data_IF_727796341751
#
_entry.id   IF_727796341751
#
_cell.length_a   1.000
_cell.length_b   1.000
_cell.length_c   1.000
_cell.angle_alpha   90.00
_cell.angle_beta   90.00
_cell.angle_gamma   90.00
#
_symmetry.space_group_name_H-M   'P 1'
#
loop_
_entity.id
_entity.type
_entity.pdbx_description
1 polymer ?
#
# COMPACT_ATOMS: atom_id res chain seq x y z
N UNK A 1 -1.99 -27.90 26.74
CA UNK A 1 -2.13 -26.91 27.59
C UNK A 1 -2.42 -25.92 27.07
N UNK A 2 -3.69 -25.53 26.88
CA UNK A 2 -4.47 -23.92 26.48
C UNK A 2 -3.22 -22.92 27.15
N UNK A 3 -2.39 -21.82 26.69
CA UNK A 3 -1.23 -21.04 27.56
C UNK A 3 -2.85 -19.80 28.13
N UNK A 4 -2.01 -19.31 29.12
CA UNK A 4 -2.92 -18.36 30.03
C UNK A 4 -2.68 -17.25 29.43
N UNK A 5 -3.50 -16.78 28.92
CA UNK A 5 -3.64 -15.01 28.46
C UNK A 5 -2.65 -14.49 29.36
N UNK A 6 -2.03 -13.78 28.81
CA UNK A 6 -1.11 -12.66 29.43
C UNK A 6 -1.80 -11.53 29.80
N UNK A 7 -1.33 -11.29 31.02
CA UNK A 7 -2.10 -9.62 31.72
C UNK A 7 -0.93 -8.78 31.14
N UNK A 8 -0.97 -7.67 30.66
CA UNK A 8 0.02 -6.20 30.52
C UNK A 8 -0.70 -5.41 30.96
N UNK A 9 -0.11 -4.10 31.81
CA UNK A 9 -0.14 -2.71 32.23
C UNK A 9 0.37 -1.98 30.76
N UNK A 10 -0.64 -1.03 30.30
CA UNK A 10 0.35 -0.58 29.02
C UNK A 10 -0.65 1.44 29.65
N UNK A 11 0.58 2.04 29.05
CA UNK A 11 0.24 3.69 29.91
C UNK A 11 -0.16 4.32 28.58
N UNK A 12 -1.03 5.23 28.18
CA UNK A 12 -1.58 6.18 26.84
C UNK A 12 -0.98 7.49 27.44
N UNK A 13 -1.12 8.38 26.66
CA UNK A 13 -1.28 9.51 26.55
C UNK A 13 -2.25 10.51 27.65
N UNK A 14 -2.22 11.11 28.33
CA UNK A 14 -4.10 11.55 28.81
C UNK A 14 -4.20 12.77 28.39
N UNK A 15 -3.48 13.35 27.60
CA UNK A 15 -3.92 14.62 26.86
C UNK A 15 -3.93 15.78 27.69
N UNK A 16 -3.22 15.68 28.83
CA UNK A 16 -2.60 17.06 29.47
C UNK A 16 -1.34 16.84 29.59
N UNK A 17 -0.61 16.25 29.01
CA UNK A 17 0.78 15.87 29.17
C UNK A 17 1.49 14.53 29.80
N UNK A 18 0.48 13.88 30.51
CA UNK A 18 1.01 12.82 31.25
C UNK A 18 0.74 11.09 30.34
N UNK A 19 0.54 10.80 31.52
CA UNK A 19 0.32 8.70 30.78
C UNK A 19 -0.57 8.41 32.06
N UNK A 20 -1.94 7.90 31.82
CA UNK A 20 -3.11 7.51 32.38
C UNK A 20 -2.75 5.77 32.07
N UNK A 21 -2.69 5.00 32.80
CA UNK A 21 -2.99 3.29 32.71
C UNK A 21 -4.05 2.97 32.55
N UNK A 22 -3.79 1.81 30.91
CA UNK A 22 -5.05 1.19 30.42
C UNK A 22 -5.03 -0.27 31.30
N UNK A 23 -6.19 0.17 32.23
CA UNK A 23 -6.49 -1.66 32.81
C UNK A 23 -6.88 -2.76 31.79
N UNK A 24 -6.06 -3.58 31.86
CA UNK A 24 -6.83 -4.81 30.96
C UNK A 24 -7.87 -5.70 31.75
N UNK A 25 -9.07 -5.10 31.44
CA UNK A 25 -10.47 -5.48 31.90
C UNK A 25 -11.01 -6.45 31.06
N UNK A 26 -10.33 -7.94 30.53
CA UNK A 26 -10.86 -8.78 30.37
C UNK A 26 -10.71 -10.40 31.23
N UNK A 27 -9.92 -9.67 32.18
CA UNK A 27 -9.71 -10.65 33.69
C UNK A 27 -10.47 -10.23 35.32
N UNK A 28 -11.48 -8.92 34.39
CA UNK A 28 -12.10 -8.64 35.61
C UNK A 28 -13.54 -9.07 36.03
N UNK A 29 -13.53 -9.90 37.35
CA UNK A 29 -14.36 -10.48 37.69
C UNK A 29 -15.99 -10.11 37.70
N UNK A 30 -15.77 -8.13 37.84
CA UNK A 30 -17.21 -7.62 38.29
C UNK A 30 -18.12 -8.02 37.21
N UNK A 31 -19.43 -7.34 37.43
CA UNK A 31 -20.62 -7.96 36.65
C UNK A 31 -20.29 -6.89 35.09
N UNK A 32 -21.24 -7.38 34.21
CA UNK A 32 -20.95 -7.14 32.95
C UNK A 32 -22.71 -7.00 32.22
N UNK A 33 -23.17 -6.04 32.76
CA UNK A 33 -24.77 -5.81 32.51
C UNK A 33 -25.29 -5.91 31.02
N UNK A 34 -24.16 -5.33 29.80
CA UNK A 34 -24.34 -5.97 28.65
C UNK A 34 -23.48 -6.77 28.10
N UNK A 35 -24.57 -7.73 27.39
CA UNK A 35 -23.81 -8.98 26.84
C UNK A 35 -24.32 -9.25 25.09
N UNK A 36 -23.83 -9.70 24.51
CA UNK A 36 -24.23 -9.23 22.62
C UNK A 36 -23.12 -10.49 21.72
N UNK A 37 -23.86 -10.39 21.08
CA UNK A 37 -22.74 -11.58 20.08
C UNK A 37 -22.39 -10.99 18.48
N UNK A 38 -21.59 -10.31 18.11
CA UNK A 38 -21.31 -9.94 16.52
C UNK A 38 -21.27 -11.40 15.48
N UNK A 39 -22.18 -11.26 14.58
CA UNK A 39 -22.47 -12.57 13.63
C UNK A 39 -20.38 -12.58 12.96
N UNK A 40 -20.11 -13.88 12.42
CA UNK A 40 -19.03 -13.80 12.04
C UNK A 40 -18.82 -13.22 10.79
N UNK A 41 -19.91 -13.03 10.08
CA UNK A 41 -20.01 -12.36 8.93
C UNK A 41 -19.28 -10.52 9.17
N UNK A 42 -20.27 -10.18 10.30
CA UNK A 42 -19.97 -8.66 10.87
C UNK A 42 -18.97 -8.30 11.65
N UNK A 43 -17.87 -9.65 12.00
CA UNK A 43 -16.91 -9.44 13.21
C UNK A 43 -16.04 -8.71 12.21
N UNK A 44 -15.47 -8.78 10.86
CA UNK A 44 -14.22 -8.15 10.66
C UNK A 44 -14.56 -6.48 10.91
N UNK A 45 -15.79 -5.86 11.00
CA UNK A 45 -16.16 -4.64 10.76
C UNK A 45 -16.83 -3.70 12.06
N UNK A 46 -16.92 -4.67 12.74
CA UNK A 46 -17.54 -4.39 14.27
C UNK A 46 -16.74 -3.18 15.26
N UNK A 47 -15.86 -3.37 14.91
CA UNK A 47 -14.92 -2.75 15.49
C UNK A 47 -14.65 -1.47 14.96
N UNK A 48 -14.63 -1.23 13.73
CA UNK A 48 -14.48 -0.23 12.73
C UNK A 48 -15.87 0.89 12.86
N UNK A 49 -16.73 0.30 12.86
CA UNK A 49 -18.15 0.61 12.82
C UNK A 49 -17.86 1.42 14.26
N UNK A 50 -18.07 0.63 15.85
CA UNK A 50 -17.36 0.79 16.75
C UNK A 50 -16.78 2.48 16.94
N UNK A 51 -15.85 2.78 16.26
CA UNK A 51 -14.64 3.92 16.20
C UNK A 51 -15.44 4.88 14.79
N UNK A 52 -15.93 4.64 14.19
CA UNK A 52 -16.87 5.57 13.44
C UNK A 52 -18.23 5.99 14.07
N UNK A 53 -18.47 5.21 15.25
CA UNK A 53 -19.50 5.76 16.03
C UNK A 53 -19.21 6.68 16.99
N UNK A 54 -17.99 6.33 17.99
CA UNK A 54 -17.24 7.34 18.54
C UNK A 54 -16.63 8.82 17.81
N UNK A 55 -16.17 8.63 16.92
CA UNK A 55 -15.98 9.94 16.05
C UNK A 55 -17.09 10.72 15.60
N UNK A 56 -18.29 10.04 15.00
CA UNK A 56 -19.14 10.98 15.00
C UNK A 56 -20.00 11.82 16.14
N UNK A 57 -19.75 11.21 17.59
CA UNK A 57 -20.36 11.68 18.75
C UNK A 57 -19.38 12.77 19.35
N UNK A 58 -18.00 12.31 19.11
CA UNK A 58 -16.65 13.37 19.18
C UNK A 58 -16.17 12.59 20.51
N UNK A 59 -16.47 11.39 20.88
CA UNK A 59 -15.87 10.62 22.16
C UNK A 59 -14.76 10.19 21.64
N UNK A 60 -14.03 9.78 22.22
CA UNK A 60 -12.83 8.59 22.26
C UNK A 60 -12.66 7.55 22.39
N UNK A 61 -11.48 7.21 21.87
CA UNK A 61 -11.48 5.22 22.26
C UNK A 61 -10.12 4.75 22.84
N UNK A 62 -9.84 4.52 23.42
CA UNK A 62 -8.27 3.85 23.95
C UNK A 62 -8.82 2.39 24.19
N UNK A 63 -8.30 1.45 23.19
CA UNK A 63 -7.67 0.39 23.38
C UNK A 63 -6.59 -0.41 23.53
N UNK A 64 -6.98 -2.23 23.92
CA UNK A 64 -5.50 -2.59 24.14
C UNK A 64 -6.43 -4.07 23.55
N UNK A 65 -5.52 -4.97 23.33
CA UNK A 65 -5.87 -5.93 21.84
C UNK A 65 -4.24 -6.91 22.24
N UNK A 66 -4.82 -8.11 22.12
CA UNK A 66 -3.92 -9.56 22.17
C UNK A 66 -4.31 -10.12 21.15
N UNK A 67 -3.26 -10.51 20.01
CA UNK A 67 -3.56 -11.44 18.76
C UNK A 67 -2.88 -12.27 19.05
N UNK A 68 -3.82 -13.50 19.23
CA UNK A 68 -2.65 -15.19 19.01
C UNK A 68 -3.63 -16.09 17.63
N UNK A 69 -3.11 -16.68 17.67
CA UNK A 69 -3.53 -18.10 16.65
C UNK A 69 -4.94 -18.28 16.29
N UNK A 70 -5.27 -18.61 17.54
CA UNK A 70 -6.73 -19.02 17.34
C UNK A 70 -7.60 -18.60 17.91
N UNK A 71 -7.66 -17.17 19.03
CA UNK A 71 -8.63 -16.26 19.34
C UNK A 71 -7.85 -14.58 19.29
N UNK A 72 -8.70 -13.55 18.88
CA UNK A 72 -8.36 -12.76 19.53
C UNK A 72 -9.00 -12.10 20.84
N UNK A 73 -8.26 -11.60 21.59
CA UNK A 73 -8.93 -10.53 22.58
C UNK A 73 -8.64 -9.27 22.73
N UNK A 74 -9.32 -8.33 23.55
CA UNK A 74 -9.37 -7.10 24.10
C UNK A 74 -9.99 -6.19 24.44
N UNK A 75 -9.57 -5.12 25.14
CA UNK A 75 -10.52 -4.37 25.69
C UNK A 75 -10.50 -3.08 25.27
N UNK A 76 -11.64 -1.94 25.33
CA UNK A 76 -11.51 -0.44 24.68
C UNK A 76 -12.54 -0.02 25.44
N UNK A 77 -12.23 1.41 25.81
CA UNK A 77 -12.37 2.05 26.49
C UNK A 77 -13.36 3.45 25.65
N UNK A 78 -14.52 3.63 25.93
CA UNK A 78 -14.89 4.17 25.10
C UNK A 78 -15.15 6.08 25.81
N UNK A 79 -14.86 6.86 26.27
CA UNK A 79 -14.87 8.31 26.63
C UNK A 79 -15.66 9.56 25.55
N UNK A 80 -16.48 9.86 26.79
CA UNK A 80 -17.49 10.66 26.51
C UNK A 80 -16.99 12.15 26.68
N UNK A 81 -15.97 12.35 27.02
CA UNK A 81 -15.62 13.69 27.22
C UNK A 81 -13.78 13.36 26.91
N UNK A 82 -13.45 14.71 27.11
CA UNK A 82 -11.50 15.06 27.05
C UNK A 82 -10.40 14.53 28.36
N UNK A 83 -11.40 14.64 29.19
CA UNK A 83 -10.47 14.72 30.47
C UNK A 83 -11.07 13.36 31.49
N UNK A 84 -10.22 12.55 31.59
CA UNK A 84 -9.73 11.58 32.83
C UNK A 84 -10.75 11.33 33.91
N UNK A 85 -11.80 11.74 33.79
CA UNK A 85 -13.07 12.04 34.58
C UNK A 85 -14.48 12.03 33.81
N UNK A 86 -14.08 12.10 32.75
CA UNK A 86 -15.46 11.82 31.65
C UNK A 86 -16.56 10.71 31.68
N UNK A 87 -17.67 10.30 31.85
CA UNK A 87 -18.36 9.08 31.23
C UNK A 87 -17.97 8.33 30.29
N UNK A 88 -18.12 7.28 30.54
CA UNK A 88 -17.37 6.17 30.27
C UNK A 88 -17.73 4.63 29.73
N UNK A 89 -17.85 4.35 28.73
CA UNK A 89 -18.05 2.97 28.59
C UNK A 89 -17.41 2.04 28.38
N UNK A 90 -17.24 0.70 28.95
CA UNK A 90 -15.41 -0.18 29.18
C UNK A 90 -16.36 -1.70 28.37
N UNK A 91 -15.47 -1.82 27.24
CA UNK A 91 -16.00 -3.35 26.04
C UNK A 91 -14.91 -3.71 26.55
N UNK A 92 -15.25 -5.34 26.35
CA UNK A 92 -14.43 -6.61 26.22
C UNK A 92 -14.92 -6.80 25.27
N UNK A 93 -14.05 -7.96 24.83
CA UNK A 93 -14.35 -8.38 23.42
C UNK A 93 -13.64 -9.95 23.24
N UNK A 94 -14.33 -10.62 22.98
CA UNK A 94 -13.19 -12.03 22.60
C UNK A 94 -13.76 -12.68 20.88
N UNK A 95 -12.53 -12.92 20.54
CA UNK A 95 -13.35 -13.37 18.93
C UNK A 95 -12.37 -14.43 18.75
N UNK A 96 -13.01 -15.85 18.41
CA UNK A 96 -12.05 -17.28 18.06
C UNK A 96 -11.85 -16.90 16.20
N UNK A 97 -10.70 -17.15 15.64
CA UNK A 97 -10.29 -17.02 14.27
C UNK A 97 -11.40 -17.01 13.58
N UNK A 98 -11.64 -16.23 12.41
CA UNK A 98 -12.93 -16.47 11.91
C UNK A 98 -14.66 -16.60 12.00
N UNK A 99 -14.49 -16.73 13.48
CA UNK A 99 -15.76 -16.72 14.43
C UNK A 99 -16.58 -15.17 14.54
N UNK A 100 -17.83 -15.55 15.30
CA UNK A 100 -18.32 -14.34 15.85
C UNK A 100 -17.19 -13.79 16.75
N UNK A 101 -17.22 -12.57 17.25
CA UNK A 101 -17.60 -11.60 18.44
C UNK A 101 -18.25 -11.65 19.49
N UNK A 102 -17.58 -12.25 20.64
CA UNK A 102 -18.44 -12.27 22.15
C UNK A 102 -18.12 -10.86 22.43
N UNK A 103 -19.19 -9.80 22.94
CA UNK A 103 -19.17 -8.54 23.75
C UNK A 103 -19.64 -8.46 25.13
N UNK A 104 -18.98 -7.71 26.25
CA UNK A 104 -18.75 -7.86 27.22
C UNK A 104 -19.28 -6.20 27.79
N UNK A 105 -20.04 -5.69 28.11
CA UNK A 105 -19.74 -4.07 27.95
C UNK A 105 -20.31 -3.48 29.60
N UNK A 106 -19.91 -2.39 30.24
CA UNK A 106 -20.44 -1.76 31.45
C UNK A 106 -20.16 -0.34 31.19
N UNK A 107 -21.39 0.29 31.62
CA UNK A 107 -20.93 2.05 32.29
C UNK A 107 -19.97 2.17 33.13
N UNK A 108 -18.89 3.06 33.09
CA UNK A 108 -18.02 3.78 33.75
C UNK A 108 -17.50 5.20 33.62
N UNK A 109 -16.76 5.49 34.70
CA UNK A 109 -16.18 6.84 34.66
C UNK A 109 -17.22 7.23 35.78
N UNK A 110 -16.76 8.78 35.78
CA UNK A 110 -17.52 10.01 37.41
C UNK A 110 -17.86 11.03 36.53
N UNK A 111 -19.11 11.23 36.90
CA UNK A 111 -20.19 10.26 36.63
C UNK A 111 -20.14 8.88 35.58
N UNK A 112 -20.67 8.08 36.51
CA UNK A 112 -20.77 6.65 35.44
C UNK A 112 -21.66 7.17 34.02
N UNK A 113 -21.32 6.65 32.78
CA UNK A 113 -22.17 6.83 31.74
C UNK A 113 -23.95 6.17 32.04
N UNK A 114 -24.74 6.83 31.78
CA UNK A 114 -26.24 5.87 32.14
C UNK A 114 -26.28 5.08 31.44
N UNK A 115 -27.12 3.75 31.60
CA UNK A 115 -26.68 2.39 30.85
C UNK A 115 -27.96 2.57 29.60
N UNK A 116 -28.67 2.78 29.76
CA UNK A 116 -29.79 3.57 28.25
C UNK A 116 -28.67 4.04 27.21
N UNK A 117 -27.70 5.15 27.69
CA UNK A 117 -26.71 5.78 26.47
C UNK A 117 -25.99 4.72 26.07
N UNK A 118 -25.67 3.86 26.69
CA UNK A 118 -24.73 2.17 26.81
C UNK A 118 -25.16 1.81 25.63
N UNK A 119 -26.62 1.15 25.66
CA UNK A 119 -27.10 0.15 25.14
C UNK A 119 -27.52 1.16 23.53
N UNK A 120 -28.42 2.49 23.50
CA UNK A 120 -28.38 3.43 22.49
C UNK A 120 -27.14 3.33 21.75
N UNK A 121 -25.75 3.76 22.54
CA UNK A 121 -24.94 3.53 21.80
C UNK A 121 -24.37 2.47 20.84
N UNK A 122 -24.44 1.22 21.35
CA UNK A 122 -24.10 0.02 21.06
C UNK A 122 -25.28 -0.65 19.83
N UNK A 123 -26.77 -0.24 19.89
CA UNK A 123 -27.67 -0.32 19.18
C UNK A 123 -27.06 0.48 18.07
N UNK A 124 -26.57 1.29 17.99
CA UNK A 124 -26.45 2.50 17.14
C UNK A 124 -25.12 1.48 15.94
N UNK A 125 -24.03 1.56 16.82
CA UNK A 125 -23.31 0.55 16.16
C UNK A 125 -23.43 -0.53 15.63
N UNK A 126 -24.11 -1.00 16.12
CA UNK A 126 -24.88 -2.72 15.87
C UNK A 126 -25.53 -2.33 13.89
N UNK A 127 -26.21 -1.51 14.33
CA UNK A 127 -27.66 -0.75 13.25
C UNK A 127 -26.76 -0.36 11.75
N UNK A 128 -25.50 0.27 12.02
CA UNK A 128 -24.37 0.69 11.11
C UNK A 128 -23.20 -0.17 10.37
N UNK A 129 -23.16 -1.35 11.79
CA UNK A 129 -22.33 -2.20 11.01
C UNK A 129 -23.10 -3.25 10.31
N UNK A 130 -24.67 -3.88 10.48
CA UNK A 130 -26.01 -4.67 9.44
C UNK A 130 -25.64 -4.07 8.54
N UNK A 131 -26.11 -2.69 8.13
CA UNK A 131 -25.96 -1.71 7.41
C UNK A 131 -25.02 -1.54 6.40
N UNK A 132 -23.94 -1.75 6.77
CA UNK A 132 -22.00 -1.76 6.11
C UNK A 132 -22.32 -0.24 5.91
N UNK A 133 -22.74 0.21 6.84
CA UNK A 133 -22.52 2.24 6.39
C UNK A 133 -21.12 2.47 6.41
N UNK A 134 -21.00 3.08 5.26
CA UNK A 134 -19.52 3.26 4.51
C UNK A 134 -19.63 5.16 4.32
N UNK A 135 -19.07 5.92 4.67
CA UNK A 135 -18.67 7.43 4.52
C UNK A 135 -18.18 7.43 2.71
N UNK A 136 -17.80 8.22 2.29
CA UNK A 136 -17.52 8.90 1.27
C UNK A 136 -16.29 10.47 1.30
N UNK A 137 -14.92 10.32 1.06
CA UNK A 137 -14.47 11.22 1.11
C UNK A 137 -13.07 12.03 0.50
N UNK A 138 -13.59 12.84 0.16
CA UNK A 138 -11.91 13.90 -0.34
C UNK A 138 -10.86 13.50 0.37
N UNK A 139 -9.91 12.75 -0.01
CA UNK A 139 -8.41 13.19 0.19
C UNK A 139 -7.61 13.38 -0.50
N UNK A 140 -6.10 14.26 -0.39
CA UNK A 140 -5.35 14.40 -1.03
C UNK A 140 -3.77 14.29 -0.24
N UNK A 141 -2.75 13.36 -0.67
CA UNK A 141 -1.53 13.61 -0.57
C UNK A 141 -0.95 13.77 -1.69
N UNK A 142 0.75 13.25 -1.42
CA UNK A 142 1.68 13.59 -2.74
C UNK A 142 2.44 12.11 -2.76
N UNK A 143 2.96 12.13 -4.19
CA UNK A 143 4.10 11.25 -4.34
C UNK A 143 4.91 11.88 -5.40
N UNK A 144 6.18 11.05 -4.15
CA UNK A 144 7.61 11.78 -5.29
C UNK A 144 8.13 11.09 -6.28
N UNK A 145 9.30 11.51 -6.92
CA UNK A 145 9.64 11.03 -8.18
C UNK A 145 10.98 11.54 -8.67
N UNK A 146 12.02 11.11 -9.05
CA UNK A 146 13.05 11.80 -9.87
C UNK A 146 12.49 11.70 -11.34
N UNK A 147 12.86 13.07 -12.00
CA UNK A 147 12.30 13.05 -13.56
C UNK A 147 12.17 14.16 -13.56
N UNK A 148 11.45 14.86 -14.59
CA UNK A 148 10.79 15.83 -15.50
C UNK A 148 9.64 16.04 -14.35
N UNK A 149 9.05 17.47 -14.31
CA UNK A 149 8.45 18.07 -13.66
C UNK A 149 6.50 17.56 -14.34
N UNK A 150 5.85 17.07 -13.36
CA UNK A 150 4.32 17.04 -13.52
C UNK A 150 3.81 17.98 -13.86
N UNK A 151 3.61 18.05 -14.99
CA UNK A 151 2.68 19.52 -14.87
C UNK A 151 1.57 19.77 -15.41
N UNK A 152 1.17 18.54 -16.05
CA UNK A 152 -0.15 18.61 -16.57
C UNK A 152 -1.25 17.67 -15.57
N UNK A 153 -2.51 17.55 -16.24
CA UNK A 153 -3.68 16.17 -14.71
C UNK A 153 -3.93 15.00 -15.54
N UNK A 154 -4.15 14.34 -14.95
CA UNK A 154 -4.10 13.06 -15.50
C UNK A 154 -5.58 12.26 -14.55
N UNK A 155 -6.13 12.18 -15.05
CA UNK A 155 -7.68 11.47 -14.84
C UNK A 155 -7.28 9.76 -14.49
N UNK A 156 -7.40 8.92 -13.40
CA UNK A 156 -7.34 8.36 -13.79
C UNK A 156 -9.05 7.24 -12.98
N UNK A 157 -10.10 7.52 -14.23
CA UNK A 157 -11.41 7.42 -13.83
C UNK A 157 -12.36 8.98 -13.21
N UNK A 158 -13.45 9.14 -12.46
CA UNK A 158 -13.96 9.73 -12.10
C UNK A 158 -13.59 9.97 -10.41
N UNK A 159 -12.67 9.48 -9.79
CA UNK A 159 -12.70 9.08 -8.40
C UNK A 159 -10.87 9.26 -7.98
N UNK A 160 -10.58 9.75 -9.03
CA UNK A 160 -8.62 9.57 -8.60
C UNK A 160 -8.24 10.71 -9.78
N UNK A 161 -7.59 11.61 -9.32
CA UNK A 161 -6.49 12.64 -10.35
C UNK A 161 -5.40 12.40 -10.14
N UNK A 162 -4.23 12.54 -10.82
CA UNK A 162 -3.32 12.90 -10.72
C UNK A 162 -2.84 14.78 -11.43
N UNK A 163 -2.27 15.18 -9.83
CA UNK A 163 -2.45 16.64 -10.67
C UNK A 163 -0.87 17.25 -10.62
N UNK A 164 -0.54 18.79 -11.59
CA UNK A 164 0.65 19.44 -11.31
C UNK A 164 0.59 20.23 -9.51
N UNK A 165 1.98 20.09 -9.07
CA UNK A 165 2.08 20.90 -8.14
C UNK A 165 2.47 22.56 -8.23
N UNK A 166 1.59 23.19 -7.35
CA UNK A 166 1.38 24.77 -7.70
C UNK A 166 2.82 25.42 -8.24
N UNK A 167 4.30 24.57 -7.36
CA UNK A 167 5.22 25.64 -7.43
C UNK A 167 5.89 24.32 -8.34
N UNK A 168 7.33 24.32 -9.33
CA UNK A 168 7.84 23.22 -9.72
C UNK A 168 9.35 23.33 -9.07
N UNK A 169 9.74 22.24 -8.69
CA UNK A 169 11.27 22.11 -8.10
C UNK A 169 12.33 22.40 -9.17
N UNK A 170 13.36 22.68 -9.60
CA UNK A 170 14.28 22.28 -10.53
C UNK A 170 14.36 20.72 -10.69
N UNK A 171 14.24 20.21 -11.78
CA UNK A 171 14.47 18.75 -11.84
C UNK A 171 15.54 17.85 -11.84
N UNK A 172 16.59 19.32 -11.77
CA UNK A 172 17.64 18.48 -11.58
C UNK A 172 18.23 18.43 -10.17
N UNK A 173 17.29 19.33 -9.23
CA UNK A 173 18.00 19.49 -7.84
C UNK A 173 17.31 19.07 -7.09
N UNK A 174 16.04 18.51 -7.51
CA UNK A 174 14.95 18.01 -6.31
C UNK A 174 14.06 17.28 -6.85
N UNK A 175 13.50 15.97 -5.76
CA UNK A 175 12.31 15.24 -6.61
C UNK A 175 11.41 16.11 -6.86
N UNK A 176 10.61 15.99 -7.55
CA UNK A 176 9.28 16.02 -8.47
C UNK A 176 8.02 15.49 -7.40
N UNK A 177 7.06 16.34 -7.36
CA UNK A 177 5.94 15.75 -6.73
C UNK A 177 4.64 15.50 -7.66
N UNK A 178 3.81 14.79 -7.60
CA UNK A 178 2.25 14.07 -7.94
C UNK A 178 1.91 14.10 -6.87
N UNK A 179 0.67 15.50 -7.31
CA UNK A 179 -0.78 15.35 -6.29
C UNK A 179 -1.69 14.57 -6.76
N UNK A 180 -1.89 13.48 -5.77
CA UNK A 180 -3.51 12.56 -5.76
C UNK A 180 -4.26 13.19 -4.80
N UNK A 181 -5.34 13.76 -5.77
CA UNK A 181 -6.43 13.68 -5.04
C UNK A 181 -7.25 12.45 -5.07
N UNK A 182 -8.69 11.57 -4.55
CA UNK A 182 -9.16 10.82 -4.12
C UNK A 182 -10.33 11.37 -3.56
N UNK A 183 -11.58 10.98 -4.28
CA UNK A 183 -12.86 10.12 -3.80
C UNK A 183 -12.95 8.72 -2.79
N UNK A 184 -12.48 8.58 -1.55
CA UNK A 184 -12.43 7.00 -1.19
C UNK A 184 -13.68 7.12 0.05
N UNK A 185 -14.28 5.61 -0.17
CA UNK A 185 -14.97 4.77 0.66
C UNK A 185 -14.39 4.48 1.49
N UNK A 186 -14.82 4.27 2.93
CA UNK A 186 -14.33 3.76 3.91
C UNK A 186 -15.48 3.63 5.38
N UNK A 187 -15.00 2.95 6.17
CA UNK A 187 -15.61 2.89 7.78
C UNK A 187 -15.20 3.88 8.13
N UNK A 188 -15.70 4.73 8.58
CA UNK A 188 -15.28 6.84 9.12
C UNK A 188 -14.37 7.07 8.61
N UNK A 189 -13.37 8.00 9.66
CA UNK A 189 -12.50 8.60 8.96
C UNK A 189 -11.17 7.87 8.84
N UNK A 190 -11.14 6.49 10.21
CA UNK A 190 -9.79 5.45 9.98
C UNK A 190 -9.57 4.82 8.47
N UNK A 191 -11.53 4.11 8.43
CA UNK A 191 -11.02 3.62 7.45
C UNK A 191 -11.10 4.06 5.91
N UNK A 192 -11.68 5.46 5.86
CA UNK A 192 -11.50 6.03 4.53
C UNK A 192 -9.65 6.49 4.48
N UNK A 193 -9.23 6.62 5.48
CA UNK A 193 -7.18 6.87 5.51
C UNK A 193 -6.39 5.62 4.63
N UNK A 194 -7.42 4.68 5.82
CA UNK A 194 -6.72 2.98 5.40
C UNK A 194 -7.16 3.11 3.76
N UNK A 195 -8.07 2.98 3.54
CA UNK A 195 -8.28 2.98 2.43
C UNK A 195 -7.17 3.23 0.98
N UNK A 196 -7.74 4.83 1.47
CA UNK A 196 -6.87 6.00 0.62
C UNK A 196 -5.11 5.64 0.70
N UNK A 197 -4.57 5.21 2.07
CA UNK A 197 -3.03 4.96 2.37
C UNK A 197 -2.87 3.93 1.31
N UNK A 198 -3.96 2.55 1.34
CA UNK A 198 -3.47 0.98 -0.01
C UNK A 198 -3.55 1.66 -1.29
N UNK A 199 -4.43 2.83 -1.78
CA UNK A 199 -4.91 3.05 -2.96
C UNK A 199 -3.44 4.24 -3.41
N UNK A 200 -2.79 5.07 -2.58
CA UNK A 200 -1.66 5.43 -2.42
C UNK A 200 -0.22 4.67 -3.41
N UNK A 201 -0.40 3.11 -2.31
CA UNK A 201 0.50 2.45 -2.65
C UNK A 201 0.45 1.25 -3.69
N UNK A 202 -1.01 0.96 -3.79
CA UNK A 202 -1.48 0.87 -5.42
C UNK A 202 -0.81 1.38 -6.51
N UNK A 203 -1.11 2.73 -6.75
CA UNK A 203 -0.94 3.74 -7.19
C UNK A 203 0.44 4.39 -7.96
N UNK A 204 1.76 4.07 -6.75
CA UNK A 204 3.21 4.07 -6.55
C UNK A 204 3.48 3.22 -7.23
N UNK A 205 3.10 1.69 -7.05
CA UNK A 205 3.50 0.72 -7.54
C UNK A 205 2.88 0.58 -9.57
N UNK A 206 1.66 1.23 -9.41
CA UNK A 206 1.37 1.00 -10.75
C UNK A 206 2.16 2.15 -11.75
N UNK A 207 2.22 3.33 -11.59
CA UNK A 207 2.83 4.28 -12.19
C UNK A 207 4.63 3.64 -12.42
N UNK A 208 5.05 3.33 -11.37
CA UNK A 208 6.49 2.96 -11.32
C UNK A 208 6.67 1.86 -12.90
N UNK A 209 5.86 1.09 -12.30
CA UNK A 209 5.34 -0.08 -14.16
C UNK A 209 5.55 0.50 -15.12
N UNK A 210 3.95 1.52 -15.22
CA UNK A 210 3.70 1.67 -16.69
C UNK A 210 4.23 3.13 -17.02
N UNK A 211 4.81 4.25 -16.17
CA UNK A 211 5.63 5.29 -16.71
C UNK A 211 7.25 5.09 -16.86
N UNK A 212 7.40 3.92 -15.53
CA UNK A 212 9.15 4.02 -15.80
C UNK A 212 9.68 4.64 -15.08
N UNK A 213 9.51 5.34 -14.19
CA UNK A 213 9.67 6.57 -13.23
C UNK A 213 9.48 5.97 -11.58
N UNK A 214 10.77 6.06 -10.70
CA UNK A 214 10.20 6.19 -9.05
C UNK A 214 9.86 6.67 -8.72
N UNK A 215 8.06 5.90 -8.45
CA UNK A 215 7.22 6.74 -7.84
C UNK A 215 7.30 6.30 -6.44
N UNK A 216 7.56 6.87 -5.26
CA UNK A 216 7.29 6.59 -3.56
C UNK A 216 5.95 7.32 -3.20
N UNK A 217 5.53 6.78 -2.33
CA UNK A 217 4.89 7.49 -1.43
C UNK A 217 5.51 7.99 -0.35
N UNK A 218 6.14 9.86 -0.16
CA UNK A 218 6.54 10.30 0.45
C UNK A 218 6.64 9.89 2.32
N UNK A 219 7.75 9.95 2.55
CA UNK A 219 8.07 9.22 4.03
C UNK A 219 8.00 10.66 4.87
N UNK A 220 8.36 12.18 3.97
CA UNK A 220 8.83 13.25 4.68
C UNK A 220 7.87 13.66 5.85
N UNK A 221 8.77 14.14 7.51
CA UNK A 221 7.94 14.52 8.18
C UNK A 221 7.23 15.81 7.80
N UNK A 222 6.20 15.61 8.90
CA UNK A 222 5.42 17.53 9.42
C UNK A 222 6.47 18.07 9.71
N UNK A 223 7.42 19.11 9.75
CA UNK A 223 7.67 20.15 10.48
C UNK A 223 6.86 21.64 10.90
N UNK A 224 7.16 22.04 12.28
CA UNK A 224 7.20 23.78 12.03
C UNK A 224 8.17 24.22 11.36
N UNK A 225 7.59 25.20 10.23
CA UNK A 225 8.10 25.79 9.39
C UNK A 225 7.82 27.48 9.44
N UNK A 226 8.59 28.28 9.54
CA UNK A 226 8.69 29.97 9.68
C UNK A 226 8.55 30.11 7.75
N UNK A 227 7.85 31.82 7.87
CA UNK A 227 8.14 32.29 6.80
C UNK A 227 9.01 33.34 6.85
N UNK A 228 10.22 33.68 6.37
CA UNK A 228 11.28 34.75 6.70
C UNK A 228 10.63 35.47 5.84
N UNK A 229 10.03 37.03 6.26
CA UNK A 229 10.26 38.42 5.74
C UNK A 229 11.26 39.03 5.02
N UNK A 230 11.47 39.53 4.04
CA UNK A 230 13.24 40.42 3.50
C UNK A 230 13.84 41.06 4.81
N UNK A 231 13.47 41.31 5.57
CA UNK A 231 13.80 41.99 6.41
C UNK A 231 14.63 40.83 7.55
N UNK A 232 14.04 39.43 7.46
CA UNK A 232 15.00 38.42 8.08
C UNK A 232 13.99 38.02 9.83
N UNK A 233 12.99 38.16 9.37
CA UNK A 233 11.82 38.22 10.52
C UNK A 233 10.71 37.20 10.07
N UNK A 234 10.68 36.24 11.40
CA UNK A 234 9.13 34.88 11.05
C UNK A 234 8.17 35.65 10.89
N UNK A 235 7.06 35.39 10.16
CA UNK A 235 6.30 35.74 9.87
C UNK A 235 5.09 35.10 9.79
N UNK A 236 5.02 33.86 9.44
CA UNK A 236 3.95 32.94 10.12
C UNK A 236 4.72 31.52 9.91
N UNK A 237 4.17 30.84 11.21
CA UNK A 237 4.44 29.67 11.58
C UNK A 237 3.82 28.49 11.84
N UNK A 238 3.30 27.36 10.67
CA UNK A 238 2.94 26.45 10.76
C UNK A 238 3.33 25.75 10.64
N UNK A 239 2.93 24.07 10.91
CA UNK A 239 2.97 22.77 11.16
C UNK A 239 3.09 22.28 9.08
N UNK A 240 3.92 22.11 8.09
CA UNK A 240 4.05 21.98 6.89
C UNK A 240 4.69 20.33 6.85
N UNK A 241 4.26 19.93 5.17
CA UNK A 241 5.48 18.72 4.90
C UNK A 241 6.92 18.96 4.55
N UNK A 242 7.52 18.54 4.64
CA UNK A 242 9.15 18.67 4.39
C UNK A 242 9.40 18.87 3.24
N UNK A 243 10.05 19.46 2.86
CA UNK A 243 10.76 19.35 0.51
C UNK A 243 9.51 19.84 0.12
N UNK A 244 8.12 20.12 0.20
CA UNK A 244 6.86 20.15 -0.94
C UNK A 244 6.41 21.74 0.00
N UNK A 245 5.75 22.44 -0.96
CA UNK A 245 5.33 23.86 -0.93
C UNK A 245 3.74 23.89 -1.57
N UNK A 246 2.68 23.65 -1.37
CA UNK A 246 1.44 23.91 -1.41
C UNK A 246 0.80 25.09 -1.37
N UNK A 247 0.11 26.26 -2.53
CA UNK A 247 -0.05 27.20 -1.80
C UNK A 247 -1.39 27.51 -1.23
N UNK A 248 -2.30 26.55 -2.21
CA UNK A 248 -3.59 26.19 -1.76
C UNK A 248 -4.20 24.82 -0.61
N UNK A 249 -4.82 24.88 0.64
CA UNK A 249 -5.32 23.75 0.88
C UNK A 249 -6.54 24.14 0.04
N UNK A 250 -6.71 22.74 -0.51
CA UNK A 250 -8.11 22.56 -1.27
C UNK A 250 -9.03 21.18 -0.25
N UNK A 251 -10.27 21.33 0.36
CA UNK A 251 -11.37 20.43 0.90
C UNK A 251 -12.22 19.52 0.00
N UNK A 252 -12.18 19.86 -0.84
CA UNK A 252 -12.78 18.96 -2.23
C UNK A 252 -11.98 18.72 -3.44
N UNK A 253 -12.69 18.00 -4.16
CA UNK A 253 -11.85 17.11 -5.71
C UNK A 253 -12.03 18.76 -6.34
N UNK A 254 -10.69 18.77 -7.67
CA UNK A 254 -10.82 19.41 -8.30
C UNK A 254 -11.80 19.17 -9.62
N UNK A 255 -12.16 20.76 -10.09
CA UNK A 255 -13.06 19.75 -11.76
C UNK A 255 -12.05 19.42 -13.08
N UNK A 256 -12.67 18.35 -13.52
CA UNK A 256 -11.75 18.30 -14.07
C UNK A 256 -11.56 19.18 -15.81
N UNK A 257 -10.70 19.80 -16.07
CA UNK A 257 -10.33 20.62 -17.10
C UNK A 257 -10.09 22.21 -16.12
N UNK A 258 -9.60 22.25 -15.15
CA UNK A 258 -9.05 22.99 -14.59
C UNK A 258 -7.45 23.80 -14.58
N UNK A 259 -6.41 21.99 -14.99
CA UNK A 259 -5.20 22.54 -14.80
C UNK A 259 -5.42 21.48 -16.10
N UNK A 260 -4.10 22.01 -17.51
CA UNK A 260 -4.17 21.37 -18.87
C UNK A 260 -3.69 19.95 -18.52
N UNK A 261 -4.64 19.05 -19.38
CA UNK A 261 -3.82 17.50 -19.39
C UNK A 261 -2.40 17.42 -19.34
N UNK A 262 -1.80 16.33 -18.76
CA UNK A 262 -0.53 15.81 -19.36
C UNK A 262 -0.34 15.49 -20.39
N UNK A 263 0.97 15.80 -21.32
CA UNK A 263 1.17 14.82 -22.36
C UNK A 263 1.21 13.84 -22.51
N UNK A 264 0.52 13.01 -23.86
CA UNK A 264 0.53 11.59 -23.77
C UNK A 264 1.90 11.04 -24.97
N UNK A 265 2.28 10.20 -24.47
CA UNK A 265 2.89 9.60 -25.36
C UNK A 265 2.48 8.51 -26.03
N UNK A 266 2.48 8.11 -27.67
CA UNK A 266 2.27 7.17 -28.63
C UNK A 266 2.73 5.50 -27.64
N UNK A 267 1.49 4.96 -28.00
CA UNK A 267 2.06 2.77 -27.70
C UNK A 267 1.88 2.21 -28.35
N UNK A 268 3.00 1.41 -28.58
CA UNK A 268 3.18 0.38 -29.39
C UNK A 268 3.44 -1.19 -28.26
N UNK A 269 2.27 -1.67 -28.12
CA UNK A 269 2.59 -2.73 -27.57
C UNK A 269 2.87 -4.34 -28.38
N UNK A 270 3.31 -5.26 -27.73
CA UNK A 270 4.36 -4.78 -26.49
C UNK A 270 5.77 -4.53 -27.18
N UNK A 271 5.76 -3.74 -26.09
CA UNK A 271 7.38 -2.63 -26.17
C UNK A 271 7.46 -1.63 -25.00
N UNK A 272 8.44 -0.67 -24.87
CA UNK A 272 8.06 0.51 -24.78
C UNK A 272 8.70 1.44 -25.14
N UNK A 273 8.04 2.62 -25.53
CA UNK A 273 8.36 3.49 -26.63
C UNK A 273 9.40 4.46 -26.18
N UNK A 274 9.57 4.41 -24.99
CA UNK A 274 10.56 5.61 -24.66
C UNK A 274 11.32 5.30 -23.96
N UNK A 275 12.49 4.81 -23.54
CA UNK A 275 13.80 4.67 -22.95
C UNK A 275 14.19 5.84 -22.81
N UNK A 276 13.76 6.86 -21.36
CA UNK A 276 14.75 7.87 -20.70
C UNK A 276 14.11 9.01 -21.72
N UNK A 277 15.07 10.21 -21.05
CA UNK A 277 14.59 11.83 -21.34
C UNK A 277 15.76 12.10 -22.65
N UNK A 278 14.92 12.92 -23.73
CA UNK A 278 15.10 13.68 -24.64
C UNK A 278 15.80 15.14 -23.96
N UNK A 279 17.14 15.68 -24.77
CA UNK A 279 16.93 17.45 -24.20
C UNK A 279 15.66 17.92 -24.73
N UNK A 280 14.61 17.75 -25.42
CA UNK A 280 13.67 18.38 -25.88
C UNK A 280 12.34 18.30 -25.02
N UNK A 281 12.54 17.46 -23.78
CA UNK A 281 11.74 17.14 -23.11
C UNK A 281 11.62 18.32 -21.49
N UNK A 282 10.78 19.29 -21.29
CA UNK A 282 10.91 19.77 -20.51
C UNK A 282 9.65 19.19 -19.28
N UNK A 283 8.73 18.63 -19.51
CA UNK A 283 8.19 18.57 -18.38
C UNK A 283 7.55 16.51 -19.17
N UNK A 284 6.97 15.96 -17.79
CA UNK A 284 6.86 14.42 -17.86
C UNK A 284 5.45 14.03 -18.60
N UNK A 285 5.95 13.06 -19.38
CA UNK A 285 4.99 12.33 -20.17
C UNK A 285 4.31 11.33 -19.56
N UNK A 286 3.21 10.89 -20.12
CA UNK A 286 2.75 9.47 -19.51
C UNK A 286 2.46 8.60 -21.00
N UNK A 287 2.50 7.08 -20.66
CA UNK A 287 2.18 6.71 -21.97
C UNK A 287 0.36 6.82 -22.52
N UNK A 288 0.18 6.47 -23.66
CA UNK A 288 -1.54 7.19 -23.69
C UNK A 288 -2.43 6.09 -23.53
N UNK A 289 -2.10 4.54 -23.12
CA UNK A 289 -2.78 3.57 -22.84
C UNK A 289 -2.96 3.33 -20.91
N UNK A 290 -2.55 4.55 -20.28
CA UNK A 290 -2.03 4.28 -19.13
C UNK A 290 -3.42 4.60 -18.46
N UNK A 291 -4.65 4.65 -18.58
CA UNK A 291 -5.86 5.14 -18.26
C UNK A 291 -6.44 3.64 -18.33
N UNK A 292 -5.87 3.33 -19.66
CA UNK A 292 -7.24 1.55 -19.75
C UNK A 292 -6.51 0.32 -19.07
N UNK A 293 -4.76 0.81 -19.02
CA UNK A 293 -4.08 -0.29 -17.95
C UNK A 293 -4.52 -0.08 -16.42
N UNK A 294 -4.79 1.14 -16.15
CA UNK A 294 -5.44 1.68 -14.36
C UNK A 294 -7.02 0.64 -14.48
N UNK A 295 -7.25 1.01 -15.40
CA UNK A 295 -9.04 -0.40 -15.19
C UNK A 295 -8.59 -1.44 -15.06
N UNK A 296 -7.89 -1.18 -16.35
CA UNK A 296 -7.76 -3.37 -16.14
C UNK A 296 -7.16 -3.21 -14.79
N UNK A 297 -6.20 -2.61 -14.13
CA UNK A 297 -6.03 -3.38 -12.73
C UNK A 297 -6.62 -2.97 -11.78
N UNK A 298 -7.81 -2.48 -11.59
CA UNK A 298 -8.71 -2.36 -10.75
C UNK A 298 -9.82 -3.40 -11.40
N UNK A 299 -9.77 -3.57 -12.16
CA UNK A 299 -10.77 -4.99 -12.99
C UNK A 299 -10.58 -6.11 -13.09
N UNK A 300 -9.35 -6.24 -12.25
CA UNK A 300 -8.66 -7.80 -11.73
C UNK A 300 -9.35 -8.67 -10.98
N UNK A 301 -9.14 -9.81 -10.78
CA UNK A 301 -9.82 -10.49 -9.36
C UNK A 301 -8.91 -10.23 -8.25
N UNK A 302 -9.38 -9.93 -7.41
CA UNK A 302 -8.07 -9.83 -5.64
C UNK A 302 -7.35 -11.13 -5.83
N UNK A 303 -6.87 -12.18 -6.29
CA UNK A 303 -5.58 -12.91 -6.02
C UNK A 303 -4.42 -12.65 -7.48
N UNK A 304 -5.52 -12.03 -8.56
CA UNK A 304 -4.37 -11.58 -9.66
C UNK A 304 -3.98 -10.17 -9.55
N UNK A 305 -4.58 -9.20 -9.36
CA UNK A 305 -4.18 -8.12 -8.49
C UNK A 305 -3.22 -8.07 -7.67
N UNK A 306 -3.22 -8.96 -7.06
CA UNK A 306 -2.40 -9.06 -5.41
C UNK A 306 -1.13 -9.23 -6.40
N UNK A 307 -1.46 -10.50 -6.78
CA UNK A 307 0.42 -10.76 -8.26
C UNK A 307 0.56 -9.38 -8.77
N UNK A 308 0.13 -8.67 -9.10
CA UNK A 308 0.50 -7.70 -10.70
C UNK A 308 1.49 -7.04 -9.03
N UNK A 309 0.67 -6.41 -8.08
CA UNK A 309 0.95 -5.93 -6.81
C UNK A 309 2.45 -5.97 -6.37
N UNK A 310 2.62 -7.55 -6.24
CA UNK A 310 3.72 -8.09 -5.65
C UNK A 310 5.18 -7.81 -6.61
N UNK A 311 4.67 -8.17 -7.65
CA UNK A 311 5.51 -8.43 -8.90
C UNK A 311 5.74 -6.44 -9.30
N UNK A 312 4.96 -6.18 -9.30
CA UNK A 312 5.51 -4.25 -9.37
C UNK A 312 6.22 -3.72 -8.26
N UNK A 313 6.36 -4.16 -7.04
CA UNK A 313 6.83 -3.98 -5.49
C UNK A 313 8.43 -4.46 -5.38
N UNK A 314 8.10 -6.10 -5.87
CA UNK A 314 9.72 -6.44 -6.45
C UNK A 314 10.67 -5.42 -7.51
N UNK A 315 9.49 -5.09 -8.59
CA UNK A 315 10.26 -4.22 -9.76
C UNK A 315 10.70 -2.75 -8.97
N UNK A 316 9.44 -2.18 -8.15
CA UNK A 316 10.13 -0.63 -7.33
C UNK A 316 11.19 -1.35 -6.42
N UNK A 317 11.20 -2.33 -6.08
CA UNK A 317 12.53 -2.29 -4.48
C UNK A 317 13.83 -2.52 -5.61
N UNK A 318 13.69 -3.33 -6.58
CA UNK A 318 15.15 -3.08 -7.62
C UNK A 318 15.22 -1.97 -8.17
N UNK A 319 14.47 -1.19 -8.58
CA UNK A 319 14.86 0.33 -9.00
C UNK A 319 15.44 1.36 -7.78
N UNK A 320 14.80 1.12 -6.62
CA UNK A 320 15.63 1.64 -5.49
C UNK A 320 16.78 1.21 -5.29
N UNK A 321 17.73 0.27 -5.53
CA UNK A 321 18.77 -0.01 -5.53
C UNK A 321 19.84 0.00 -6.50
N UNK A 322 18.98 0.63 -7.37
CA UNK A 322 20.11 1.12 -8.67
C UNK A 322 20.59 2.46 -8.41
N UNK A 323 21.86 2.92 -9.00
CA UNK A 323 22.82 1.71 -9.62
C UNK A 323 23.95 1.37 -8.40
N UNK A 324 23.60 1.47 -7.07
CA UNK A 324 24.88 0.96 -5.91
C UNK A 324 24.78 -0.41 -5.87
N UNK A 325 23.48 -1.28 -6.18
CA UNK A 325 23.43 -2.72 -5.60
C UNK A 325 22.97 -3.14 -6.94
N UNK A 326 23.64 -3.39 -8.22
CA UNK A 326 23.40 -3.55 -9.16
C UNK A 326 23.18 -5.40 -9.39
N UNK A 327 23.58 -6.26 -8.60
CA UNK A 327 23.27 -7.91 -8.08
C UNK A 327 22.14 -7.70 -8.20
N UNK A 328 21.44 -6.77 -6.42
CA UNK A 328 20.17 -7.38 -5.83
C UNK A 328 19.61 -6.44 -6.69
N UNK A 329 19.61 -5.39 -7.81
CA UNK A 329 18.52 -5.09 -8.43
C UNK A 329 18.44 -6.26 -9.55
N UNK A 330 19.54 -6.80 -10.30
CA UNK A 330 19.10 -7.61 -11.48
C UNK A 330 18.25 -8.98 -11.01
N UNK A 331 18.77 -9.32 -9.60
CA UNK A 331 17.51 -10.40 -8.72
C UNK A 331 16.71 -9.97 -8.84
N UNK A 332 16.22 -8.56 -7.91
CA UNK A 332 14.57 -8.29 -7.79
C UNK A 332 13.91 -8.40 -9.27
N UNK A 333 14.43 -8.13 -10.45
CA UNK A 333 14.35 -7.62 -11.82
C UNK A 333 13.43 -9.50 -12.01
N UNK A 334 14.30 -10.47 -11.79
CA UNK A 334 14.07 -11.64 -11.83
C UNK A 334 12.79 -11.96 -10.92
N UNK A 335 12.97 -11.51 -9.72
CA UNK A 335 11.30 -12.00 -9.02
C UNK A 335 10.23 -10.88 -9.60
N UNK A 336 10.74 -10.31 -10.01
CA UNK A 336 8.92 -9.14 -10.37
C UNK A 336 8.75 -10.02 -12.12
N UNK A 337 9.50 -10.63 -12.48
CA UNK A 337 8.78 -11.29 -13.83
C UNK A 337 8.51 -12.68 -13.14
N UNK A 338 9.05 -13.50 -12.38
CA UNK A 338 8.82 -14.66 -11.76
C UNK A 338 7.48 -14.67 -11.18
N UNK A 339 7.16 -13.80 -10.14
CA UNK A 339 6.17 -13.57 -9.77
C UNK A 339 4.80 -13.40 -10.63
N UNK A 340 5.15 -13.09 -11.99
CA UNK A 340 4.02 -12.99 -12.56
C UNK A 340 3.30 -14.91 -13.08
N UNK A 341 3.34 -15.77 -12.73
CA UNK A 341 3.27 -17.08 -12.99
C UNK A 341 2.12 -17.15 -12.51
N UNK A 342 1.34 -18.15 -14.05
CA UNK A 342 0.64 -18.68 -12.94
C UNK A 342 0.13 -19.39 -11.59
N UNK A 343 -0.94 -19.76 -11.38
CA UNK A 343 -0.36 -20.39 -9.59
C UNK A 343 -0.88 -21.89 -10.05
N UNK A 344 -0.19 -22.76 -8.90
CA UNK A 344 -0.51 -24.13 -9.19
C UNK A 344 1.04 -24.74 -9.24
N UNK A 345 1.03 -25.67 -8.21
CA UNK A 345 2.42 -26.77 -8.31
C UNK A 345 3.21 -26.80 -9.46
N UNK A 346 2.24 -27.11 -10.80
CA UNK A 346 2.74 -27.53 -12.26
C UNK A 346 3.54 -25.99 -12.73
N UNK A 347 3.66 -24.72 -12.28
CA UNK A 347 4.29 -23.94 -12.80
C UNK A 347 5.65 -23.72 -11.67
N UNK A 348 5.67 -24.85 -10.56
CA UNK A 348 7.02 -24.43 -9.84
C UNK A 348 8.72 -24.66 -10.36
N UNK A 349 8.84 -25.91 -11.46
CA UNK A 349 9.95 -25.51 -11.89
C UNK A 349 9.90 -24.34 -12.94
N UNK A 350 9.15 -23.48 -13.39
CA UNK A 350 9.61 -22.62 -14.58
C UNK A 350 9.94 -21.20 -13.90
N UNK A 351 10.89 -20.74 -14.87
CA UNK A 351 11.52 -19.83 -14.50
C UNK A 351 11.12 -18.40 -15.34
N UNK A 352 12.35 -17.30 -15.21
CA UNK A 352 12.02 -16.11 -15.93
C UNK A 352 11.71 -16.34 -18.17
N UNK A 353 12.34 -17.49 -17.76
CA UNK A 353 12.59 -17.46 -19.94
C UNK A 353 10.94 -18.25 -20.05
N UNK A 354 10.56 -18.68 -19.46
CA UNK A 354 8.75 -19.29 -19.36
C UNK A 354 8.04 -18.14 -19.46
N UNK A 355 8.06 -17.25 -18.67
CA UNK A 355 7.29 -16.16 -18.78
C UNK A 355 7.85 -15.30 -19.18
N UNK A 356 8.52 -14.97 -19.86
CA UNK A 356 9.27 -14.08 -20.78
C UNK A 356 8.69 -14.93 -22.39
N UNK A 357 9.06 -15.93 -22.33
CA UNK A 357 8.06 -16.61 -23.65
C UNK A 357 6.67 -16.65 -23.99
N UNK A 358 6.05 -16.66 -22.43
CA UNK A 358 5.04 -16.64 -23.17
C UNK A 358 3.89 -15.29 -23.03
N UNK A 359 4.86 -14.24 -22.56
CA UNK A 359 4.40 -12.91 -22.66
C UNK A 359 4.92 -12.62 -24.05
N UNK A 360 6.00 -12.22 -24.28
CA UNK A 360 6.63 -11.39 -25.06
C UNK A 360 7.70 -11.95 -26.13
N UNK A 361 7.23 -13.66 -26.50
CA UNK A 361 7.75 -14.98 -27.44
C UNK A 361 8.63 -14.92 -27.54
N UNK A 362 9.37 -15.82 -28.16
CA UNK A 362 10.65 -16.86 -28.18
C UNK A 362 11.82 -15.87 -28.32
N UNK A 363 11.76 -15.04 -29.41
CA UNK A 363 13.01 -13.99 -29.53
C UNK A 363 13.30 -12.86 -28.56
N UNK A 364 12.87 -12.62 -27.25
CA UNK A 364 13.07 -11.70 -26.50
C UNK A 364 13.50 -13.26 -25.31
N UNK A 365 13.54 -14.22 -25.26
CA UNK A 365 13.82 -15.42 -24.56
C UNK A 365 15.05 -15.63 -25.27
N UNK A 366 15.21 -15.95 -26.26
CA UNK A 366 16.19 -16.07 -27.10
C UNK A 366 17.54 -15.27 -26.83
N UNK A 367 17.28 -14.28 -27.00
CA UNK A 367 17.85 -12.70 -26.37
C UNK A 367 18.60 -13.05 -24.65
N UNK A 368 18.03 -13.27 -23.78
CA UNK A 368 18.35 -12.88 -22.69
C UNK A 368 19.15 -14.81 -22.45
N UNK A 369 18.89 -15.55 -22.98
CA UNK A 369 19.79 -16.15 -23.58
C UNK A 369 21.20 -15.97 -23.81
N UNK A 370 21.13 -15.71 -24.52
CA UNK A 370 22.79 -14.87 -24.95
C UNK A 370 23.25 -14.03 -24.27
N UNK A 371 22.72 -13.69 -23.22
CA UNK A 371 23.09 -12.89 -22.19
C UNK A 371 23.59 -13.62 -20.83
N UNK A 372 23.75 -15.24 -21.38
CA UNK A 372 24.16 -15.83 -20.37
C UNK A 372 23.40 -15.70 -18.52
N UNK A 373 22.02 -15.13 -18.55
CA UNK A 373 21.37 -14.97 -17.17
C UNK A 373 21.67 -16.93 -16.91
N UNK A 374 21.09 -16.68 -15.75
CA UNK A 374 21.47 -17.86 -14.81
C UNK A 374 20.40 -17.74 -13.47
N UNK A 375 19.00 -17.70 -13.86
CA UNK A 375 17.63 -17.33 -13.15
C UNK A 375 18.25 -18.13 -11.92
N UNK A 376 18.31 -19.42 -11.99
CA UNK A 376 18.20 -20.29 -10.95
C UNK A 376 19.13 -20.35 -10.25
N UNK A 377 19.99 -19.41 -10.20
CA UNK A 377 21.07 -19.42 -9.20
C UNK A 377 20.13 -18.05 -7.95
N UNK A 378 19.05 -17.42 -8.45
CA UNK A 378 18.71 -16.47 -7.95
C UNK A 378 17.28 -17.38 -6.85
N UNK A 379 16.92 -18.74 -7.21
CA UNK A 379 15.66 -19.45 -6.48
C UNK A 379 16.12 -19.61 -5.01
N UNK A 380 15.46 -18.47 -4.26
CA UNK A 380 14.76 -18.71 -3.19
C UNK A 380 13.68 -19.03 -2.99
N UNK A 381 12.65 -19.84 -2.71
CA UNK A 381 11.09 -19.58 -2.43
C UNK A 381 10.80 -18.62 -1.84
N UNK A 382 11.31 -17.61 -0.68
CA UNK A 382 10.71 -16.89 -0.32
C UNK A 382 11.07 -15.37 -1.21
N UNK A 383 12.24 -15.50 -1.89
CA UNK A 383 12.47 -14.45 -2.60
C UNK A 383 12.08 -14.37 -3.70
N UNK A 384 11.11 -15.52 -4.57
CA UNK A 384 10.33 -15.49 -5.82
C UNK A 384 8.75 -14.87 -5.26
N UNK A 385 8.47 -15.20 -4.00
CA UNK A 385 7.05 -14.77 -3.66
C UNK A 385 6.80 -13.82 -3.34
N UNK A 386 8.38 -12.82 -3.05
CA UNK A 386 8.29 -11.21 -2.44
C UNK A 386 7.87 -11.59 -1.15
N UNK A 387 7.97 -12.26 -0.49
CA UNK A 387 7.98 -12.65 0.79
C UNK A 387 9.31 -12.05 1.77
N UNK A 388 9.81 -11.38 1.79
CA UNK A 388 11.25 -10.96 2.28
C UNK A 388 11.18 -9.98 3.08
N UNK A 389 11.77 -10.05 4.74
CA UNK A 389 12.42 -9.12 5.04
C UNK A 389 13.41 -8.44 5.36
N UNK A 390 14.06 -7.55 5.88
CA UNK A 390 14.85 -7.11 5.48
C UNK A 390 16.32 -7.51 6.36
N UNK A 391 16.99 -8.06 5.86
CA UNK A 391 18.24 -8.52 6.43
C UNK A 391 18.77 -10.29 5.74
N UNK A 392 17.65 -10.37 4.73
CA UNK A 392 17.63 -11.96 4.47
C UNK A 392 18.55 -11.96 3.25
N UNK A 393 18.77 -10.63 2.50
CA UNK A 393 19.99 -10.66 1.70
C UNK A 393 21.73 -10.63 1.52
N UNK A 394 21.67 -10.79 2.69
CA UNK A 394 23.26 -11.04 2.90
C UNK A 394 23.89 -11.80 2.43
N UNK A 395 23.43 -13.11 2.39
CA UNK A 395 24.07 -14.35 1.95
C UNK A 395 24.20 -14.45 0.28
N UNK A 396 23.15 -13.38 -0.40
CA UNK A 396 23.43 -13.51 -1.45
C UNK A 396 24.15 -12.38 -2.61
N UNK A 397 24.42 -11.21 -1.50
CA UNK A 397 25.28 -10.45 -2.37
C UNK A 397 26.33 -11.03 -2.05
N UNK A 398 27.16 -11.79 -1.83
CA UNK A 398 28.65 -12.83 -1.69
C UNK A 398 28.72 -13.58 -2.86
N UNK A 399 28.21 -13.82 -3.82
CA UNK A 399 28.45 -14.09 -4.55
C UNK A 399 29.22 -13.31 -6.02
N UNK A 400 30.38 -13.83 -6.74
CA UNK A 400 30.94 -13.07 -7.35
C UNK A 400 30.37 -13.49 -8.90
N UNK A 401 29.52 -13.88 -9.08
CA UNK A 401 29.46 -14.20 -10.09
C UNK A 401 28.97 -13.05 -11.39
N UNK A 402 28.86 -12.20 -11.01
CA UNK A 402 28.19 -10.48 -11.73
C UNK A 402 29.29 -10.02 -12.24
N UNK A 403 30.18 -10.40 -12.40
CA UNK A 403 31.68 -9.42 -12.28
C UNK A 403 32.25 -9.62 -14.20
N UNK A 404 30.82 -10.51 -14.77
CA UNK A 404 31.20 -10.26 -16.43
C UNK A 404 30.98 -9.03 -17.19
N UNK A 405 31.84 -8.20 -17.87
CA UNK A 405 31.75 -6.69 -18.79
C UNK A 405 29.84 -7.14 -19.48
N UNK A 406 29.35 -8.29 -20.03
CA UNK A 406 27.84 -8.59 -20.09
C UNK A 406 26.85 -8.21 -19.08
N UNK A 407 27.25 -7.79 -17.86
CA UNK A 407 26.36 -7.87 -16.68
C UNK A 407 25.66 -6.69 -17.28
N UNK A 408 26.31 -5.43 -17.89
CA UNK A 408 25.46 -4.50 -17.85
C UNK A 408 24.62 -4.37 -19.02
N UNK A 409 25.13 -4.87 -20.41
CA UNK A 409 23.76 -5.76 -21.03
C UNK A 409 22.73 -6.38 -20.30
N UNK A 410 23.18 -7.48 -19.56
CA UNK A 410 21.98 -7.93 -18.74
C UNK A 410 21.12 -7.11 -18.14
N UNK A 411 21.68 -6.08 -17.24
CA UNK A 411 21.05 -5.22 -16.45
C UNK A 411 19.90 -4.50 -17.60
N UNK A 412 21.05 -4.12 -18.32
CA UNK A 412 19.37 -3.18 -19.48
C UNK A 412 18.52 -3.66 -20.33
N UNK A 413 18.89 -5.33 -20.13
CA UNK A 413 17.67 -6.15 -21.31
C UNK A 413 17.00 -6.27 -20.35
N UNK A 414 17.19 -7.13 -18.64
CA UNK A 414 16.47 -7.01 -17.64
C UNK A 414 15.38 -5.88 -17.01
N UNK A 415 16.02 -4.54 -17.28
CA UNK A 415 15.37 -3.33 -16.97
C UNK A 415 14.09 -3.61 -17.83
N UNK A 416 14.21 -3.76 -19.04
CA UNK A 416 13.31 -3.29 -20.64
C UNK A 416 12.33 -4.55 -20.81
N UNK A 417 12.75 -5.54 -19.97
CA UNK A 417 12.15 -6.94 -20.51
C UNK A 417 11.60 -7.23 -19.02
N UNK A 418 11.61 -6.50 -18.39
CA UNK A 418 10.82 -7.07 -16.96
C UNK A 418 9.65 -5.82 -16.63
N UNK A 419 9.89 -4.71 -17.27
CA UNK A 419 8.58 -3.87 -17.37
C UNK A 419 7.67 -4.20 -18.17
N UNK A 420 8.33 -4.64 -19.37
CA UNK A 420 7.68 -5.00 -20.69
C UNK A 420 6.70 -5.90 -20.47
N UNK A 421 6.93 -7.06 -19.50
CA UNK A 421 6.27 -8.53 -19.09
C UNK A 421 5.47 -7.97 -18.09
N UNK A 422 5.38 -6.98 -17.58
CA UNK A 422 4.24 -6.18 -16.30
C UNK A 422 3.15 -5.71 -16.97
N UNK A 423 3.49 -4.69 -17.55
CA UNK A 423 2.60 -4.12 -19.20
C UNK A 423 1.80 -5.24 -19.49
N UNK A 424 2.62 -5.77 -20.47
CA UNK A 424 1.68 -6.64 -20.91
C UNK A 424 1.03 -7.82 -20.30
N UNK A 425 1.34 -8.36 -18.99
CA UNK A 425 0.80 -9.09 -18.51
C UNK A 425 -0.31 -8.58 -18.20
N UNK A 426 -0.69 -6.95 -17.71
CA UNK A 426 -1.75 -6.41 -17.00
C UNK A 426 -2.27 -6.24 -18.55
N UNK A 427 -1.86 -5.67 -19.84
CA UNK A 427 -2.95 -5.78 -20.98
C UNK A 427 -3.52 -6.73 -21.49
N UNK A 428 -3.48 -8.31 -20.61
CA UNK A 428 -4.04 -9.35 -21.09
C UNK A 428 -4.37 -9.65 -20.11
N UNK A 429 -4.86 -8.78 -19.05
CA UNK A 429 -5.91 -8.96 -17.45
C UNK A 429 -5.59 -10.40 -16.68
N UNK A 430 -4.18 -10.27 -16.62
CA UNK A 430 -3.38 -11.44 -15.86
C UNK A 430 -3.45 -12.74 -16.57
N UNK A 431 -3.47 -12.51 -17.82
CA UNK A 431 -3.89 -14.61 -18.36
C UNK A 431 -2.91 -14.30 -19.48
N UNK A 432 -2.61 -15.53 -19.35
CA UNK A 432 -1.21 -15.80 -20.60
C UNK A 432 -1.26 -17.45 -20.80
N UNK A 433 -0.61 -18.00 -21.83
CA UNK A 433 -0.60 -19.23 -21.70
C UNK A 433 1.02 -19.71 -21.46
N UNK A 434 1.34 -20.62 -20.43
CA UNK A 434 2.77 -20.56 -20.33
C UNK A 434 3.23 -21.89 -20.80
N UNK A 435 4.11 -21.91 -21.70
CA UNK A 435 4.37 -23.66 -22.30
C UNK A 435 5.16 -24.54 -21.15
N UNK A 436 4.19 -25.41 -21.35
CA UNK A 436 5.09 -26.51 -20.38
C UNK A 436 6.58 -26.52 -20.98
N UNK A 437 7.54 -26.75 -19.83
CA UNK A 437 8.97 -27.00 -20.26
C UNK A 437 8.59 -28.95 -20.64
N UNK A 438 8.83 -28.99 -22.12
CA UNK A 438 8.83 -30.73 -22.08
C UNK A 438 9.40 -31.60 -21.05
N UNK A 439 8.44 -32.63 -20.09
CA UNK A 439 9.25 -32.92 -19.26
C UNK A 439 10.62 -33.82 -19.84
N UNK A 440 11.86 -33.78 -19.19
CA UNK A 440 13.08 -33.97 -19.74
C UNK A 440 12.20 -35.77 -20.06
N UNK A 441 12.58 -35.75 -21.07
CA UNK A 441 12.27 -37.28 -21.53
C UNK A 441 13.38 -38.14 -20.06
N UNK A 442 12.87 -38.64 -19.83
CA UNK A 442 13.91 -39.94 -18.76
C UNK A 442 14.42 -40.05 -20.11
N UNK A 443 15.71 -39.63 -19.67
CA UNK A 443 17.00 -40.89 -20.52
C UNK A 443 16.94 -42.15 -19.27
N UNK A 444 16.10 -42.95 -19.86
CA UNK A 444 16.30 -44.99 -19.47
C UNK A 444 17.53 -44.53 -19.83
N UNK A 445 19.04 -44.32 -19.83
CA UNK A 445 20.08 -44.99 -20.11
C UNK A 445 20.17 -46.14 -19.16
N UNK A 446 19.90 -47.73 -19.79
CA UNK A 446 20.21 -48.91 -19.19
C UNK A 446 21.83 -48.86 -18.89
#
# INVERSE_FOLDING_TARGET
MAKRKIRSEVHVADGAGGMAPIADLRFDPAEWPIRFVVPADLADHWIAHLNAECSERGWKTSALSQLEAEENSGTIVVSTGTTGKSPALEIVWERPRGGPIEVRSRPAGSPALMLEAAHSFLDAVHGRCQAGIQVRRHRRAHLVYEGLPWRGELWLGKDLRLGPTARHASWLLAPQVIIVDAEVEGIGWQGVNSTFHLLLRELSIFLNVVVGIDVTVEKSGWAWTYEIDPAGKATKCDLRPLGYWETTSRSSMPQPGEVPPIPLGPVQRPGLERLGISAEDVEQAVPQDTVDLWERLRGLPAGQRDRFLRAGNAYQIARSMWPDQRTAYAAFMVVACESLKPPGKRYDDCNIYDVVEGLLGASEVQHLRHLRLAPQRIRSQHLHRGELAAGELVPILLQTDFGDPSFHDTVSALTRITRTCLIEWLRRGGTYTLKRPRAAAHRRKR
#
